data_IF_183467862017
#
_entry.id   IF_183467862017
#
_cell.length_a   1.000
_cell.length_b   1.000
_cell.length_c   1.000
_cell.angle_alpha   90.00
_cell.angle_beta   90.00
_cell.angle_gamma   90.00
#
_symmetry.space_group_name_H-M   'P 1'
#
loop_
_entity.id
_entity.type
_entity.pdbx_description
1 polymer ?
#
# COMPACT_ATOMS: atom_id res chain seq x y z
N UNK A 1 24.42 7.84 3.24
CA UNK A 1 24.96 7.87 1.85
C UNK A 1 24.69 9.34 1.37
N UNK A 2 25.66 9.75 0.68
CA UNK A 2 24.88 11.59 -0.16
C UNK A 2 24.59 11.13 -1.69
N UNK A 3 23.43 11.50 -1.74
CA UNK A 3 23.19 11.90 -3.15
C UNK A 3 23.02 13.36 -3.91
N UNK A 4 23.16 13.38 -5.07
CA UNK A 4 23.11 14.52 -5.97
C UNK A 4 22.77 14.23 -7.07
N UNK A 5 22.13 15.15 -7.97
CA UNK A 5 21.12 15.26 -8.69
C UNK A 5 20.93 16.34 -9.71
N UNK A 6 21.55 15.66 -10.93
CA UNK A 6 21.21 15.98 -12.38
C UNK A 6 19.69 17.05 -12.67
N UNK A 7 19.25 18.23 -12.55
CA UNK A 7 17.97 18.18 -12.53
C UNK A 7 17.76 18.38 -14.07
N UNK A 8 16.81 17.86 -14.70
CA UNK A 8 16.80 18.25 -15.98
C UNK A 8 15.28 17.72 -16.30
N UNK A 9 14.47 17.93 -17.61
CA UNK A 9 13.09 17.50 -17.46
C UNK A 9 12.91 16.82 -18.78
N UNK A 10 12.12 15.85 -18.50
CA UNK A 10 11.67 14.38 -19.29
C UNK A 10 12.20 14.72 -21.00
N UNK A 11 12.53 15.91 -21.43
CA UNK A 11 12.47 16.28 -22.75
C UNK A 11 14.28 16.36 -23.14
N UNK A 12 14.48 16.36 -21.74
CA UNK A 12 16.21 16.02 -22.35
C UNK A 12 16.95 15.19 -21.44
N UNK A 13 15.89 13.75 -21.39
CA UNK A 13 16.30 12.89 -20.53
C UNK A 13 17.45 12.14 -20.89
N UNK A 14 17.87 11.97 -22.32
CA UNK A 14 19.02 10.44 -22.83
C UNK A 14 19.91 11.62 -23.07
N UNK A 15 20.06 13.41 -23.46
CA UNK A 15 21.33 14.17 -22.86
C UNK A 15 21.96 14.11 -21.56
N UNK A 16 20.93 14.27 -20.59
CA UNK A 16 21.33 14.36 -19.18
C UNK A 16 21.63 13.09 -18.83
N UNK A 17 21.23 11.67 -18.90
CA UNK A 17 21.60 10.08 -18.89
C UNK A 17 23.02 10.22 -19.34
N UNK A 18 23.19 10.55 -20.61
CA UNK A 18 24.45 10.28 -21.57
C UNK A 18 25.43 11.76 -21.33
N UNK A 19 25.17 12.52 -20.28
CA UNK A 19 25.69 13.54 -19.59
C UNK A 19 26.29 13.25 -18.03
N UNK A 20 26.04 12.12 -17.40
CA UNK A 20 25.78 11.54 -16.04
C UNK A 20 26.75 10.53 -16.17
N UNK A 21 26.34 9.54 -17.50
CA UNK A 21 27.33 8.41 -17.71
C UNK A 21 29.30 9.18 -18.15
N UNK A 22 29.26 10.23 -18.57
CA UNK A 22 30.70 10.89 -18.64
C UNK A 22 31.18 11.02 -17.70
N UNK A 23 30.74 11.05 -16.65
CA UNK A 23 30.75 11.89 -14.60
C UNK A 23 31.10 10.61 -13.84
N UNK A 24 30.04 9.56 -14.53
CA UNK A 24 30.50 7.99 -13.64
C UNK A 24 32.14 7.59 -14.18
N UNK A 25 33.13 7.60 -12.90
CA UNK A 25 34.35 7.28 -13.35
C UNK A 25 33.82 5.48 -13.39
N UNK A 26 34.23 4.75 -14.10
CA UNK A 26 34.25 3.28 -14.95
C UNK A 26 35.49 2.82 -13.33
N UNK A 27 34.51 1.87 -12.54
CA UNK A 27 35.23 0.81 -11.64
C UNK A 27 35.04 1.64 -10.09
N UNK A 28 34.39 2.85 -9.46
CA UNK A 28 33.75 2.91 -8.39
C UNK A 28 32.54 2.74 -7.77
N UNK A 29 31.95 2.41 -6.36
CA UNK A 29 30.87 1.85 -6.28
C UNK A 29 29.73 3.80 -6.50
N UNK A 30 28.33 3.55 -7.70
CA UNK A 30 27.80 4.34 -8.55
C UNK A 30 27.29 5.22 -6.67
N UNK A 31 27.68 5.59 -5.83
CA UNK A 31 27.96 6.73 -4.66
C UNK A 31 27.26 8.46 -5.27
N UNK A 32 25.97 8.39 -5.46
CA UNK A 32 25.60 9.51 -5.47
C UNK A 32 24.49 10.55 -6.47
N UNK A 33 25.39 10.68 -7.92
CA UNK A 33 24.62 11.01 -8.73
C UNK A 33 23.61 10.52 -9.76
N UNK A 34 22.47 11.22 -9.63
CA UNK A 34 21.18 10.87 -9.98
C UNK A 34 21.04 11.37 -11.38
N UNK A 35 19.94 10.82 -12.14
CA UNK A 35 19.12 11.90 -13.31
C UNK A 35 18.08 12.16 -11.99
N UNK A 36 17.46 13.43 -12.11
CA UNK A 36 15.84 13.66 -11.26
C UNK A 36 15.27 14.68 -12.29
N UNK A 37 14.19 14.24 -12.66
CA UNK A 37 12.87 14.65 -13.73
C UNK A 37 11.94 15.54 -12.65
N UNK A 38 12.26 16.98 -12.95
CA UNK A 38 10.81 17.75 -12.32
C UNK A 38 9.39 17.31 -12.51
N UNK A 39 9.01 17.14 -13.65
CA UNK A 39 7.66 16.19 -13.93
C UNK A 39 7.67 14.83 -12.63
N UNK A 40 8.52 14.26 -12.33
CA UNK A 40 8.69 12.91 -11.79
C UNK A 40 8.28 13.59 -10.25
N UNK A 41 8.73 14.66 -10.00
CA UNK A 41 8.85 14.96 -8.53
C UNK A 41 7.92 15.64 -7.87
N UNK A 42 7.02 16.13 -9.53
CA UNK A 42 5.51 17.05 -9.26
C UNK A 42 4.53 15.82 -8.78
N UNK A 43 4.77 14.48 -9.67
CA UNK A 43 4.09 12.84 -9.63
C UNK A 43 4.27 12.57 -8.47
N UNK A 44 5.39 12.57 -8.11
CA UNK A 44 5.81 11.72 -6.34
C UNK A 44 5.07 12.56 -5.75
N UNK A 45 5.28 13.86 -5.77
CA UNK A 45 4.45 14.41 -4.63
C UNK A 45 3.03 14.43 -4.52
N UNK A 46 2.18 14.30 -5.63
CA UNK A 46 0.93 14.14 -5.63
C UNK A 46 0.62 12.78 -5.35
N UNK A 47 1.33 11.92 -5.53
CA UNK A 47 0.98 10.36 -5.01
C UNK A 47 1.30 10.31 -3.65
N UNK A 48 2.27 11.04 -3.12
CA UNK A 48 2.54 10.71 -1.29
C UNK A 48 0.66 11.37 -0.85
N UNK A 49 0.00 11.94 -1.38
CA UNK A 49 -0.98 12.37 -0.79
C UNK A 49 -2.21 11.43 -0.44
N UNK A 50 -1.96 10.11 -1.64
CA UNK A 50 -2.73 8.94 -1.39
C UNK A 50 -2.33 7.41 -0.72
N UNK A 51 -1.07 7.74 -0.90
CA UNK A 51 -0.37 6.43 -0.31
C UNK A 51 1.11 7.16 0.32
N UNK A 52 1.26 6.54 1.38
CA UNK A 52 2.86 7.05 2.41
C UNK A 52 4.10 6.59 1.38
N UNK A 53 4.25 7.60 0.47
CA UNK A 53 5.64 7.51 0.02
C UNK A 53 6.06 8.36 0.77
N UNK A 54 7.44 7.87 1.02
CA UNK A 54 8.28 8.07 2.09
C UNK A 54 9.77 7.82 1.65
N UNK A 55 10.67 8.70 2.52
CA UNK A 55 12.30 8.85 2.17
C UNK A 55 12.86 7.21 1.55
N UNK A 56 12.28 5.89 2.27
CA UNK A 56 12.55 4.98 1.75
C UNK A 56 11.88 4.25 0.51
N UNK A 57 11.06 5.00 -0.41
CA UNK A 57 10.62 4.55 -1.85
C UNK A 57 11.60 5.80 -2.74
N UNK A 58 12.07 6.81 -2.25
CA UNK A 58 12.67 7.92 -3.03
C UNK A 58 14.24 7.35 -2.79
N UNK A 59 14.79 6.83 -1.79
CA UNK A 59 16.00 6.16 -2.05
C UNK A 59 16.47 5.18 -2.46
N UNK A 60 15.05 4.50 -3.17
CA UNK A 60 15.20 3.03 -4.40
C UNK A 60 15.78 4.15 -5.07
N UNK A 61 14.56 5.00 -5.71
CA UNK A 61 15.30 5.67 -7.31
C UNK A 61 16.28 6.10 -7.74
N UNK A 62 17.23 7.15 -6.14
CA UNK A 62 18.62 7.33 -5.94
C UNK A 62 19.16 6.48 -6.12
N UNK A 63 19.40 4.88 -5.32
CA UNK A 63 20.14 4.04 -5.67
C UNK A 63 20.19 3.45 -6.90
N UNK A 64 19.22 3.31 -8.01
CA UNK A 64 19.36 3.08 -9.31
C UNK A 64 19.92 4.31 -10.56
N UNK A 65 19.80 5.23 -9.85
CA UNK A 65 20.67 6.11 -10.34
C UNK A 65 19.41 7.27 -11.27
N UNK A 66 19.03 6.71 -11.09
CA UNK A 66 17.30 7.90 -11.94
C UNK A 66 15.86 7.80 -11.25
N UNK A 67 15.68 9.38 -10.87
CA UNK A 67 14.42 9.40 -10.39
C UNK A 67 13.34 9.91 -11.78
N UNK A 68 12.58 8.96 -12.85
CA UNK A 68 12.20 10.25 -14.26
C UNK A 68 10.84 9.32 -14.28
N UNK A 69 9.73 9.56 -15.00
CA UNK A 69 8.69 8.76 -15.38
C UNK A 69 8.22 7.44 -15.64
N UNK A 70 9.15 6.98 -16.15
CA UNK A 70 9.30 5.68 -16.51
C UNK A 70 9.41 4.69 -14.62
N UNK A 71 10.36 5.55 -13.74
CA UNK A 71 11.00 4.88 -13.03
C UNK A 71 9.62 5.20 -12.11
N UNK A 72 8.79 6.21 -11.66
CA UNK A 72 7.31 6.18 -11.61
C UNK A 72 6.33 5.16 -11.80
N UNK A 73 6.36 5.00 -13.03
CA UNK A 73 5.09 3.97 -13.91
C UNK A 73 5.34 2.66 -12.33
N UNK A 74 6.33 1.92 -12.48
CA UNK A 74 6.69 1.14 -11.68
C UNK A 74 6.10 0.99 -10.53
N UNK A 75 6.63 2.20 -9.95
CA UNK A 75 5.69 2.93 -8.73
C UNK A 75 3.86 2.49 -8.67
N UNK A 76 3.66 3.66 -9.44
CA UNK A 76 2.05 3.26 -9.53
C UNK A 76 1.57 2.10 -9.90
N UNK A 77 1.86 0.89 -10.69
CA UNK A 77 2.06 -0.70 -10.98
C UNK A 77 2.17 -0.89 -9.58
N UNK A 78 3.33 -1.02 -8.69
CA UNK A 78 2.72 -1.85 -7.27
C UNK A 78 1.68 -0.78 -6.82
N UNK A 79 1.58 0.36 -6.34
CA UNK A 79 0.75 0.99 -5.69
C UNK A 79 -0.90 0.47 -6.35
N UNK A 80 -1.28 0.27 -7.44
CA UNK A 80 -2.40 -0.28 -8.14
C UNK A 80 -2.90 -1.54 -7.42
N UNK A 81 -1.68 -2.16 -7.14
CA UNK A 81 -2.01 -3.71 -6.81
C UNK A 81 -2.26 -3.79 -5.00
N UNK A 82 -1.37 -2.68 -4.05
CA UNK A 82 -2.13 -2.62 -2.98
C UNK A 82 -3.53 -2.21 -2.71
N UNK A 83 -3.59 -0.77 -3.70
CA UNK A 83 -5.07 -0.14 -3.81
C UNK A 83 -6.18 -1.09 -4.59
N UNK A 84 -5.69 -1.78 -5.14
CA UNK A 84 -6.84 -2.84 -5.42
C UNK A 84 -7.04 -4.36 -4.28
N UNK A 85 -6.04 -4.75 -3.42
CA UNK A 85 -6.01 -5.41 -2.16
C UNK A 85 -7.06 -4.37 -1.09
N UNK A 86 -6.56 -3.14 -1.15
CA UNK A 86 -7.38 -2.74 0.09
C UNK A 86 -8.97 -2.42 -0.50
N UNK A 87 -8.84 -2.48 -2.24
CA UNK A 87 -10.63 -2.42 -2.08
C UNK A 87 -11.19 -3.49 -2.27
N UNK A 88 -10.81 -4.47 -2.45
CA UNK A 88 -11.25 -5.83 -2.30
C UNK A 88 -11.81 -6.34 -1.07
N UNK A 89 -10.85 -5.40 0.41
CA UNK A 89 -10.79 -5.85 1.75
C UNK A 89 -12.05 -5.28 2.18
N UNK A 90 -12.24 -3.65 1.61
CA UNK A 90 -13.30 -3.36 1.61
C UNK A 90 -14.84 -2.91 1.36
N UNK A 91 -14.95 -4.31 -0.09
CA UNK A 91 -15.89 -4.74 -0.88
C UNK A 91 -16.44 -5.54 0.29
N UNK A 92 -15.42 -6.15 0.61
CA UNK A 92 -16.13 -7.83 1.73
C UNK A 92 -16.92 -6.90 2.77
N UNK A 93 -15.38 -6.03 3.59
CA UNK A 93 -16.14 -5.29 4.47
C UNK A 93 -18.12 -4.68 4.26
N UNK A 94 -17.96 -4.45 2.83
CA UNK A 94 -19.64 -3.84 3.11
C UNK A 94 -20.34 -4.97 2.61
N UNK A 95 -20.03 -6.20 2.10
CA UNK A 95 -20.90 -7.23 1.87
C UNK A 95 -21.31 -7.64 3.31
N UNK A 96 -20.40 -8.13 4.09
CA UNK A 96 -20.62 -7.96 6.14
C UNK A 96 -21.56 -7.17 7.06
N UNK A 97 -21.35 -5.77 6.51
CA UNK A 97 -22.06 -4.72 6.92
C UNK A 97 -23.59 -4.89 6.37
N UNK A 98 -23.85 -5.65 5.53
CA UNK A 98 -25.16 -5.89 5.14
C UNK A 98 -26.25 -6.82 5.96
N UNK A 99 -24.49 -8.02 6.86
CA UNK A 99 -25.52 -9.16 7.45
C UNK A 99 -26.21 -8.78 8.68
N UNK A 100 -27.09 -9.55 9.53
CA UNK A 100 -27.57 -9.47 10.79
C UNK A 100 -26.19 -9.73 11.60
N UNK A 101 -25.98 -8.82 12.77
CA UNK A 101 -25.33 -9.37 13.88
C UNK A 101 -25.58 -10.78 14.21
N UNK A 102 -24.56 -11.65 14.98
CA UNK A 102 -24.53 -12.99 15.23
C UNK A 102 -24.98 -13.80 14.23
N UNK A 103 -25.01 -13.57 12.97
CA UNK A 103 -25.38 -14.68 11.73
C UNK A 103 -24.24 -15.42 11.25
N UNK A 104 -24.75 -16.62 10.86
CA UNK A 104 -23.68 -17.51 10.62
C UNK A 104 -24.02 -17.33 9.08
N UNK A 105 -22.73 -17.57 7.91
CA UNK A 105 -22.78 -17.75 6.49
C UNK A 105 -21.58 -18.55 6.28
N UNK A 106 -21.72 -18.99 5.02
CA UNK A 106 -20.89 -19.55 4.11
C UNK A 106 -19.71 -18.47 3.04
N UNK A 107 -18.62 -18.73 3.00
CA UNK A 107 -17.72 -18.25 2.02
C UNK A 107 -18.60 -18.21 0.49
N UNK A 108 -19.16 -19.30 0.63
CA UNK A 108 -20.23 -19.48 -0.72
C UNK A 108 -20.57 -18.30 -0.83
N UNK A 109 -21.66 -18.18 -0.06
CA UNK A 109 -22.71 -17.25 0.35
C UNK A 109 -22.07 -15.79 -0.27
N UNK A 110 -20.54 -15.01 -0.10
CA UNK A 110 -20.38 -13.85 -0.49
C UNK A 110 -19.51 -14.11 -1.26
N UNK A 111 -18.59 -15.52 -2.19
CA UNK A 111 -18.31 -15.54 -3.41
C UNK A 111 -19.58 -15.56 -4.43
N UNK A 112 -20.87 -15.51 -4.32
CA UNK A 112 -21.67 -15.81 -4.84
C UNK A 112 -22.67 -14.54 -4.93
N UNK A 113 -22.39 -13.65 -3.91
CA UNK A 113 -22.76 -11.97 -4.41
C UNK A 113 -22.51 -11.33 -5.26
N UNK A 114 -22.56 -10.57 -6.34
CA UNK A 114 -21.54 -9.28 -7.34
C UNK A 114 -20.24 -9.32 -6.82
N UNK A 115 -19.58 -9.80 -5.67
CA UNK A 115 -17.98 -9.26 -5.54
C UNK A 115 -17.23 -9.98 -7.03
N UNK A 116 -16.77 -8.87 -7.97
CA UNK A 116 -15.51 -9.42 -8.50
C UNK A 116 -14.67 -9.81 -7.66
N UNK A 117 -14.62 -10.57 -6.94
CA UNK A 117 -13.48 -11.60 -5.80
C UNK A 117 -13.09 -12.91 -6.21
N UNK A 118 -11.95 -13.14 -6.23
CA UNK A 118 -11.83 -14.93 -6.53
C UNK A 118 -12.27 -15.02 -5.06
N UNK A 119 -12.19 -16.37 -4.99
CA UNK A 119 -12.73 -17.27 -3.34
C UNK A 119 -11.88 -17.15 -2.79
N UNK A 120 -10.53 -17.44 -3.15
CA UNK A 120 -9.70 -17.16 -2.07
C UNK A 120 -9.11 -16.49 -1.75
N UNK A 121 -9.22 -14.85 -2.27
CA UNK A 121 -8.84 -13.70 -1.55
C UNK A 121 -10.27 -12.90 -0.86
N UNK A 122 -11.11 -13.87 -1.15
CA UNK A 122 -12.22 -13.32 0.46
C UNK A 122 -11.94 -14.14 1.39
N UNK A 123 -11.58 -15.86 1.26
CA UNK A 123 -11.56 -16.75 2.25
C UNK A 123 -10.06 -15.69 3.15
N UNK A 124 -9.29 -15.23 2.39
CA UNK A 124 -7.74 -14.67 2.79
C UNK A 124 -8.18 -13.11 3.82
N UNK A 125 -9.18 -12.85 3.42
CA UNK A 125 -9.79 -11.44 3.78
C UNK A 125 -10.42 -12.09 5.37
N UNK A 126 -11.45 -13.26 5.06
CA UNK A 126 -12.35 -13.84 6.40
C UNK A 126 -11.29 -13.79 6.91
N UNK A 127 -10.51 -15.10 7.12
CA UNK A 127 -9.14 -15.02 7.81
C UNK A 127 -8.23 -14.04 8.88
N UNK A 128 -8.13 -12.85 7.92
CA UNK A 128 -7.90 -11.52 8.35
C UNK A 128 -8.53 -10.62 9.45
N UNK A 129 -10.40 -10.80 9.40
CA UNK A 129 -11.50 -10.51 9.85
C UNK A 129 -11.39 -11.50 11.30
N UNK A 130 -11.27 -12.35 11.07
CA UNK A 130 -11.24 -13.62 12.36
C UNK A 130 -10.24 -13.65 13.41
N UNK A 131 -9.55 -12.67 12.73
CA UNK A 131 -7.97 -12.87 13.63
C UNK A 131 -7.85 -11.42 14.08
N UNK A 132 -6.66 -11.64 15.69
CA UNK A 132 -6.88 -9.83 15.84
C UNK A 132 -5.62 -9.23 14.88
N UNK A 133 -5.95 -8.04 15.39
CA UNK A 133 -6.14 -6.75 16.16
C UNK A 133 -8.11 -6.56 15.64
N UNK A 134 -8.82 -7.43 14.68
CA UNK A 134 -10.23 -7.28 14.38
C UNK A 134 -10.93 -7.90 15.06
N UNK A 135 -11.05 -9.30 15.13
CA UNK A 135 -12.14 -10.33 16.22
C UNK A 135 -13.44 -10.09 15.34
N UNK A 136 -14.20 -9.09 14.44
CA UNK A 136 -14.84 -9.21 13.68
C UNK A 136 -15.96 -10.85 13.19
N UNK A 137 -15.03 -11.48 13.10
CA UNK A 137 -15.29 -13.16 13.02
C UNK A 137 -15.22 -13.91 13.77
N UNK A 138 -15.49 -15.09 13.36
CA UNK A 138 -15.96 -16.43 14.45
C UNK A 138 -15.47 -17.28 13.25
N UNK A 139 -14.15 -18.02 13.18
CA UNK A 139 -14.50 -19.41 12.18
C UNK A 139 -15.05 -20.72 13.35
N UNK A 140 -16.16 -21.03 12.38
CA UNK A 140 -16.74 -22.06 13.04
C UNK A 140 -16.42 -23.34 12.38
N UNK A 141 -15.93 -24.00 11.42
CA UNK A 141 -15.77 -25.11 10.29
C UNK A 141 -15.14 -24.29 9.08
N UNK A 142 -14.50 -25.02 8.06
CA UNK A 142 -13.70 -24.56 6.60
C UNK A 142 -15.02 -24.07 5.85
N UNK A 143 -14.73 -22.98 5.81
CA UNK A 143 -15.54 -22.25 4.92
C UNK A 143 -17.12 -21.83 5.18
N UNK A 144 -17.08 -21.84 6.98
CA UNK A 144 -18.04 -21.48 8.03
C UNK A 144 -17.71 -20.21 8.81
N UNK A 145 -18.52 -19.21 9.26
CA UNK A 145 -18.12 -17.92 10.11
C UNK A 145 -19.47 -17.42 10.45
N UNK A 146 -19.25 -16.69 11.69
CA UNK A 146 -19.84 -16.30 12.64
C UNK A 146 -19.64 -14.86 12.35
N UNK A 147 -20.31 -13.82 12.02
CA UNK A 147 -20.38 -12.33 12.21
C UNK A 147 -21.05 -11.80 14.20
N UNK A 148 -19.42 -11.52 14.64
CA UNK A 148 -19.40 -11.90 16.46
C UNK A 148 -20.21 -10.23 16.44
N UNK A 149 -19.94 -9.21 16.02
CA UNK A 149 -20.65 -7.63 16.09
C UNK A 149 -20.75 -7.30 14.83
N UNK A 150 -21.58 -6.01 14.58
CA UNK A 150 -21.45 -5.55 13.17
C UNK A 150 -20.36 -4.84 13.07
N UNK A 151 -19.94 -4.95 11.10
CA UNK A 151 -18.80 -4.27 10.89
C UNK A 151 -18.73 -2.75 11.42
N UNK A 152 -19.61 -1.79 11.67
CA UNK A 152 -19.46 -0.51 11.93
C UNK A 152 -18.94 -0.81 13.30
N UNK A 153 -19.82 -1.34 14.53
CA UNK A 153 -19.04 -1.32 16.12
C UNK A 153 -17.21 -2.07 15.80
N UNK A 154 -16.96 -3.02 15.26
CA UNK A 154 -16.11 -3.29 15.39
C UNK A 154 -14.77 -2.39 14.68
N UNK A 155 -15.17 -1.20 13.66
CA UNK A 155 -14.47 -0.34 13.10
C UNK A 155 -13.93 0.80 14.11
N UNK A 156 -15.35 0.66 15.16
CA UNK A 156 -15.55 1.90 15.63
C UNK A 156 -14.13 1.29 17.13
N UNK A 157 -14.06 -0.25 17.87
CA UNK A 157 -13.91 -0.59 18.49
C UNK A 157 -12.42 -0.77 18.22
N UNK A 158 -11.80 -0.93 16.82
CA UNK A 158 -10.33 -0.69 16.34
C UNK A 158 -10.08 0.47 16.64
N UNK A 159 -11.00 1.93 15.89
CA UNK A 159 -10.44 2.65 16.28
C UNK A 159 -10.13 3.41 17.30
N UNK A 160 -10.63 3.00 18.46
CA UNK A 160 -10.08 3.21 19.50
C UNK A 160 -9.08 2.55 20.27
N UNK A 161 -8.92 1.40 19.85
CA UNK A 161 -7.50 0.69 20.23
C UNK A 161 -6.35 1.34 19.39
N UNK A 162 -6.26 2.22 18.20
CA UNK A 162 -5.36 2.58 17.02
C UNK A 162 -5.09 3.65 17.88
N UNK A 163 -6.22 4.57 18.46
CA UNK A 163 -6.23 5.70 19.00
C UNK A 163 -5.19 5.36 20.74
N UNK A 164 -5.86 4.72 20.97
CA UNK A 164 -4.67 4.14 22.39
C UNK A 164 -3.28 3.51 22.43
N UNK A 165 -2.87 2.61 21.20
CA UNK A 165 -1.91 2.46 20.59
C UNK A 165 -0.50 3.69 20.08
N UNK A 166 -1.79 4.43 19.27
CA UNK A 166 -1.46 5.83 19.03
C UNK A 166 -0.29 6.61 20.12
N UNK A 167 -0.87 7.13 21.11
CA UNK A 167 -0.85 7.39 22.24
C UNK A 167 0.38 6.80 23.01
N UNK A 168 0.78 5.67 23.40
CA UNK A 168 1.34 4.68 23.85
C UNK A 168 2.67 4.93 23.21
N UNK A 169 2.40 4.58 21.73
CA UNK A 169 3.68 4.59 20.93
C UNK A 169 4.38 6.35 21.11
N UNK A 170 3.94 7.05 21.17
CA UNK A 170 4.59 8.83 21.34
C UNK A 170 4.96 8.73 22.59
N UNK A 171 4.59 8.02 23.88
CA UNK A 171 5.46 8.04 24.45
C UNK A 171 6.72 7.66 24.95
N UNK A 172 6.87 6.26 24.25
CA UNK A 172 8.04 5.21 24.43
C UNK A 172 9.27 6.14 23.44
N UNK A 173 8.65 6.92 22.52
CA UNK A 173 9.47 7.93 21.66
C UNK A 173 10.10 9.20 22.18
N UNK A 174 9.32 9.42 23.58
CA UNK A 174 10.50 10.59 24.67
C UNK A 174 11.06 10.15 25.08
#
# INVERSE_FOLDING_TARGET
>A
MQYAGLVAGESMREEALAELAQWRPSGLGGGGLCYISPEALQKLAKLRQVFPVGPVEVERFLKTGRLDLESLHHLEDELEGILGERAAFSSVLLSLAEMPQQSVFLLADLVGSDLPLEADTVRQILDVLAGPPFLLLKRLSPGEYLLRTTVADALAEFTQYARLMATRAEAVLR
#
